data_IF_777067979570
#
_entry.id   IF_777067979570
#
_cell.length_a   1.000
_cell.length_b   1.000
_cell.length_c   1.000
_cell.angle_alpha   90.00
_cell.angle_beta   90.00
_cell.angle_gamma   90.00
#
_symmetry.space_group_name_H-M   'P 1'
#
loop_
_entity.id
_entity.type
_entity.pdbx_description
1 polymer ?
#
# COMPACT_ATOMS: atom_id res chain seq x y z
N UNK A 1 -44.57 34.78 13.75
CA UNK A 1 -43.64 33.72 14.15
C UNK A 1 -42.89 34.22 15.51
N UNK A 2 -42.72 33.16 16.77
CA UNK A 2 -42.00 33.74 17.72
C UNK A 2 -40.89 33.61 17.35
N UNK A 3 -39.97 34.52 17.89
CA UNK A 3 -38.72 35.05 17.36
C UNK A 3 -37.70 33.94 17.52
N UNK A 4 -36.85 32.96 17.35
CA UNK A 4 -36.08 31.89 17.56
C UNK A 4 -35.52 31.69 18.21
N UNK A 5 -34.75 33.34 19.36
CA UNK A 5 -34.47 33.19 20.61
C UNK A 5 -35.47 32.63 21.83
N UNK A 6 -37.10 32.85 21.70
CA UNK A 6 -37.55 32.48 22.61
C UNK A 6 -37.68 30.43 22.78
N UNK A 7 -37.53 30.20 21.48
CA UNK A 7 -37.61 28.71 21.22
C UNK A 7 -36.14 27.91 21.37
N UNK A 8 -35.06 28.66 21.64
CA UNK A 8 -34.11 28.12 21.87
C UNK A 8 -33.85 28.06 23.64
N UNK A 9 -34.05 29.26 24.18
CA UNK A 9 -34.68 29.36 25.53
C UNK A 9 -35.05 28.33 26.53
N UNK A 10 -36.53 28.02 25.54
CA UNK A 10 -37.24 27.20 25.97
C UNK A 10 -37.35 25.77 26.35
N UNK A 11 -36.39 25.62 25.42
CA UNK A 11 -35.94 24.46 24.41
C UNK A 11 -34.33 23.76 24.85
N UNK A 12 -33.77 23.99 25.39
CA UNK A 12 -32.54 24.20 26.03
C UNK A 12 -32.14 22.59 25.95
N UNK A 13 -32.77 21.84 26.55
CA UNK A 13 -32.27 20.54 27.24
C UNK A 13 -32.24 19.92 25.36
N UNK A 14 -33.37 19.81 24.71
CA UNK A 14 -33.81 19.60 23.30
C UNK A 14 -32.71 20.16 22.27
N UNK A 15 -32.28 21.17 22.26
CA UNK A 15 -31.32 21.99 21.41
C UNK A 15 -29.88 21.28 21.88
N UNK A 16 -29.44 21.37 23.07
CA UNK A 16 -28.07 20.57 23.68
C UNK A 16 -28.08 19.00 22.95
N UNK A 17 -29.07 18.04 23.29
CA UNK A 17 -29.37 16.74 23.16
C UNK A 17 -29.24 16.88 21.64
N UNK A 18 -29.27 17.34 20.23
CA UNK A 18 -29.37 17.24 19.10
C UNK A 18 -28.45 18.07 19.01
N UNK A 19 -27.67 19.36 19.17
CA UNK A 19 -26.34 20.09 18.52
C UNK A 19 -25.24 19.29 19.30
N UNK A 20 -25.09 18.00 20.15
CA UNK A 20 -23.98 17.60 21.00
C UNK A 20 -23.47 16.66 20.09
N UNK A 21 -24.58 15.73 19.44
CA UNK A 21 -24.02 14.70 18.75
C UNK A 21 -23.72 15.28 16.83
N UNK A 22 -24.11 16.47 17.06
CA UNK A 22 -23.88 16.95 15.59
C UNK A 22 -22.39 17.77 15.79
N UNK A 23 -21.92 18.17 16.96
CA UNK A 23 -20.55 18.87 16.66
C UNK A 23 -19.64 17.96 17.15
N UNK A 24 -19.83 16.33 17.55
CA UNK A 24 -18.84 15.20 17.82
C UNK A 24 -18.94 14.84 16.15
N UNK A 25 -19.50 14.73 15.63
CA UNK A 25 -19.92 14.17 14.04
C UNK A 25 -18.89 15.24 13.26
N UNK A 26 -19.65 16.74 13.69
CA UNK A 26 -18.53 17.50 12.71
C UNK A 26 -16.92 17.85 12.83
N UNK A 27 -16.76 17.67 14.57
CA UNK A 27 -15.27 17.74 15.09
C UNK A 27 -14.27 15.99 14.29
N UNK A 28 -15.12 15.47 14.37
CA UNK A 28 -14.37 13.97 13.64
C UNK A 28 -14.30 13.91 12.22
N UNK A 29 -15.08 14.98 11.37
CA UNK A 29 -15.34 15.06 10.24
C UNK A 29 -14.08 16.13 9.74
N UNK A 30 -13.85 16.99 11.11
CA UNK A 30 -12.61 17.79 10.71
C UNK A 30 -11.49 17.73 10.88
N UNK A 31 -11.05 16.79 12.10
CA UNK A 31 -10.31 15.82 12.30
C UNK A 31 -9.68 15.43 11.06
N UNK A 32 -10.31 14.03 10.35
CA UNK A 32 -10.38 13.57 9.25
C UNK A 32 -9.52 14.18 8.04
N UNK A 33 -10.48 15.68 7.78
CA UNK A 33 -10.28 16.44 6.41
C UNK A 33 -9.13 17.34 7.16
N UNK A 34 -8.24 17.64 7.82
CA UNK A 34 -7.25 18.81 7.82
C UNK A 34 -6.29 17.64 7.42
N UNK A 35 -6.02 16.46 7.48
CA UNK A 35 -4.61 15.95 7.28
C UNK A 35 -4.44 15.76 5.70
N UNK A 36 -5.65 15.96 5.23
CA UNK A 36 -6.02 15.94 3.59
C UNK A 36 -5.55 17.36 3.08
N UNK A 37 -5.98 18.31 3.28
CA UNK A 37 -5.41 19.98 3.20
C UNK A 37 -3.99 19.77 3.60
N UNK A 38 -3.54 19.63 4.88
CA UNK A 38 -2.30 19.95 5.12
C UNK A 38 -0.55 19.53 4.58
N UNK A 39 -1.03 18.13 4.12
CA UNK A 39 -0.28 17.09 3.64
C UNK A 39 -0.33 16.94 2.32
N UNK A 40 0.25 17.18 1.53
CA UNK A 40 0.67 17.26 0.08
C UNK A 40 0.32 15.84 -0.41
N UNK A 41 -0.40 15.04 -1.72
CA UNK A 41 -0.09 13.97 -2.09
C UNK A 41 1.21 13.09 -1.87
N UNK A 42 1.12 11.81 -2.38
CA UNK A 42 2.52 11.34 -2.69
C UNK A 42 3.33 11.89 -3.70
N UNK A 43 3.84 12.24 -4.08
CA UNK A 43 5.19 12.76 -5.18
C UNK A 43 6.01 11.85 -5.73
N UNK A 44 6.44 10.13 -5.37
CA UNK A 44 7.51 9.52 -5.77
C UNK A 44 6.61 8.50 -5.83
N UNK A 45 6.76 7.36 -6.38
CA UNK A 45 6.51 5.88 -6.71
C UNK A 45 7.18 5.25 -5.86
N UNK A 46 6.61 4.18 -5.78
CA UNK A 46 6.99 3.16 -4.73
C UNK A 46 7.20 1.85 -5.25
N UNK A 47 8.43 1.29 -5.37
CA UNK A 47 8.49 0.16 -5.45
C UNK A 47 8.18 -1.15 -4.62
N UNK A 48 7.57 -2.42 -4.57
CA UNK A 48 6.87 -3.55 -3.69
C UNK A 48 7.32 -4.62 -4.25
N UNK A 49 7.66 -5.57 -3.35
CA UNK A 49 7.52 -7.12 -3.98
C UNK A 49 6.40 -7.59 -3.38
N UNK A 50 5.45 -8.16 -4.01
CA UNK A 50 4.36 -9.39 -3.06
C UNK A 50 4.88 -10.57 -3.86
N UNK A 51 4.45 -11.85 -2.27
CA UNK A 51 3.91 -13.39 -2.66
C UNK A 51 2.34 -13.24 -3.23
N UNK A 52 2.19 -14.63 -3.51
CA UNK A 52 0.88 -14.51 -3.63
C UNK A 52 0.46 -16.01 -3.72
N UNK A 53 -0.75 -16.28 -3.90
CA UNK A 53 -1.18 -17.90 -4.32
C UNK A 53 -1.50 -17.69 -5.84
N UNK A 54 -0.56 -18.28 -6.40
CA UNK A 54 -0.93 -18.58 -7.84
C UNK A 54 -1.64 -19.97 -8.26
N UNK A 55 -2.39 -20.64 -8.84
CA UNK A 55 -2.43 -21.51 -9.56
C UNK A 55 -1.43 -22.68 -10.16
N UNK A 56 -0.19 -21.58 -10.15
CA UNK A 56 0.78 -23.13 -10.79
C UNK A 56 2.53 -22.98 -9.67
N UNK A 57 2.06 -24.13 -10.05
CA UNK A 57 3.65 -24.59 -8.71
C UNK A 57 5.22 -23.83 -9.30
N UNK A 58 5.53 -22.82 -9.17
CA UNK A 58 6.47 -22.18 -9.51
C UNK A 58 7.87 -22.86 -10.07
N UNK A 59 8.37 -23.22 -10.84
CA UNK A 59 9.62 -24.15 -11.41
C UNK A 59 11.27 -23.27 -11.06
N UNK A 60 10.96 -22.00 -10.54
CA UNK A 60 11.93 -21.16 -10.21
C UNK A 60 11.58 -20.62 -8.60
N UNK A 61 12.62 -19.98 -8.48
CA UNK A 61 12.18 -19.05 -6.92
C UNK A 61 12.67 -17.68 -7.19
N UNK A 62 12.29 -16.83 -7.57
CA UNK A 62 12.53 -15.30 -8.05
C UNK A 62 12.36 -14.26 -6.46
N UNK A 63 13.56 -13.73 -6.18
CA UNK A 63 13.53 -12.56 -5.23
C UNK A 63 13.61 -11.42 -6.25
N UNK A 64 13.35 -10.23 -5.59
CA UNK A 64 13.83 -8.79 -5.99
C UNK A 64 14.71 -7.83 -5.22
N UNK A 65 16.27 -7.48 -5.60
CA UNK A 65 16.57 -7.02 -4.74
C UNK A 65 17.06 -5.41 -5.12
N UNK A 66 17.10 -4.67 -4.93
CA UNK A 66 17.91 -2.92 -5.51
C UNK A 66 19.34 -3.16 -5.48
N UNK A 67 20.46 -2.66 -6.08
CA UNK A 67 21.92 -2.49 -5.42
C UNK A 67 22.49 -1.53 -6.53
N UNK A 68 23.66 -1.11 -6.42
CA UNK A 68 23.74 -0.14 -7.26
C UNK A 68 23.75 0.17 -9.03
N UNK A 69 23.55 -1.15 -9.20
CA UNK A 69 23.66 -1.18 -10.93
C UNK A 69 22.11 -1.12 -10.99
N UNK A 70 20.99 -1.46 -9.91
CA UNK A 70 19.45 -0.73 -10.37
C UNK A 70 19.28 -2.39 -9.16
N UNK A 71 17.61 -2.21 -10.38
CA UNK A 71 17.08 -3.35 -9.95
C UNK A 71 17.00 -4.38 -10.34
N UNK A 72 16.86 -5.89 -9.53
CA UNK A 72 17.56 -6.94 -10.15
C UNK A 72 16.21 -8.27 -9.19
N UNK A 73 15.77 -8.88 -10.21
CA UNK A 73 15.62 -10.27 -10.06
C UNK A 73 16.80 -11.64 -10.03
N UNK A 74 16.40 -11.69 -8.82
CA UNK A 74 17.45 -12.69 -8.38
C UNK A 74 16.74 -14.40 -8.39
N UNK A 75 17.15 -14.74 -9.60
CA UNK A 75 16.68 -16.17 -10.23
C UNK A 75 17.48 -17.04 -9.32
N UNK A 76 16.56 -18.39 -9.04
CA UNK A 76 17.42 -19.55 -8.40
C UNK A 76 16.42 -20.80 -8.71
N UNK A 77 17.16 -21.95 -8.92
CA UNK A 77 16.34 -22.88 -8.89
C UNK A 77 15.34 -23.42 -7.52
N UNK A 78 14.31 -24.19 -7.84
CA UNK A 78 13.31 -24.67 -6.36
C UNK A 78 14.25 -25.55 -5.60
N UNK A 79 14.50 -25.93 -4.78
CA UNK A 79 14.88 -27.30 -4.21
C UNK A 79 13.95 -28.36 -3.88
N UNK A 80 14.50 -29.38 -4.14
CA UNK A 80 13.56 -30.42 -4.21
C UNK A 80 12.68 -31.03 -3.15
N UNK A 81 13.20 -30.26 -1.91
CA UNK A 81 11.93 -30.49 -0.68
C UNK A 81 11.21 -28.92 -0.67
N UNK A 82 11.82 -28.05 -1.25
CA UNK A 82 11.47 -26.88 -1.22
C UNK A 82 10.16 -26.31 -1.45
N UNK A 83 8.88 -25.43 -0.84
CA UNK A 83 8.22 -24.58 -1.59
C UNK A 83 8.48 -23.47 -1.58
N UNK A 84 8.39 -22.89 -3.22
CA UNK A 84 8.22 -21.98 -3.67
C UNK A 84 7.22 -20.83 -3.43
N UNK A 85 7.40 -19.98 -3.23
CA UNK A 85 6.16 -18.73 -3.14
C UNK A 85 6.51 -17.30 -4.27
N UNK A 86 5.89 -17.78 -5.32
CA UNK A 86 6.04 -16.63 -6.81
C UNK A 86 6.01 -15.51 -5.95
N UNK A 87 7.03 -14.54 -6.42
CA UNK A 87 7.03 -13.05 -6.23
C UNK A 87 7.04 -12.68 -7.27
N UNK A 88 6.01 -11.46 -7.18
CA UNK A 88 5.89 -10.35 -8.60
C UNK A 88 6.43 -9.28 -8.11
N UNK A 89 6.86 -8.16 -8.71
CA UNK A 89 7.41 -6.79 -8.21
C UNK A 89 6.11 -5.53 -9.13
N UNK A 90 6.07 -4.84 -8.05
CA UNK A 90 4.63 -3.91 -8.80
C UNK A 90 5.36 -2.14 -8.32
N UNK A 91 4.91 -1.22 -9.17
CA UNK A 91 5.52 0.02 -8.86
C UNK A 91 3.66 0.61 -8.30
N UNK A 92 3.75 1.42 -7.51
CA UNK A 92 2.64 2.49 -7.04
C UNK A 92 2.75 3.18 -7.85
N UNK A 93 2.46 4.03 -8.98
CA UNK A 93 2.52 5.12 -9.49
C UNK A 93 1.86 6.53 -8.69
N UNK A 94 2.42 7.24 -8.32
CA UNK A 94 1.71 8.35 -7.58
C UNK A 94 0.58 9.36 -8.76
N UNK A 95 1.22 9.28 -9.72
CA UNK A 95 0.11 10.09 -10.52
C UNK A 95 -1.68 9.55 -11.10
N UNK A 96 -1.21 7.80 -10.83
CA UNK A 96 -2.55 7.46 -10.84
C UNK A 96 -2.78 6.98 -9.84
N UNK A 97 -2.37 6.77 -8.47
CA UNK A 97 -2.35 6.64 -7.40
C UNK A 97 -2.82 4.52 -7.26
N UNK A 98 -2.56 4.14 -8.09
CA UNK A 98 -2.70 2.87 -8.70
C UNK A 98 -1.19 1.98 -8.30
N UNK A 99 -1.32 1.01 -8.18
CA UNK A 99 -0.03 -0.29 -8.19
C UNK A 99 -0.64 -1.20 -9.47
N UNK A 100 0.57 -0.99 -9.86
CA UNK A 100 0.92 -2.01 -11.51
C UNK A 100 1.77 -2.87 -11.36
N UNK A 101 1.65 -4.11 -11.89
CA UNK A 101 2.68 -4.89 -12.16
C UNK A 101 3.78 -4.69 -13.19
N UNK A 102 5.16 -5.08 -12.87
CA UNK A 102 6.23 -4.77 -13.53
C UNK A 102 6.43 -6.04 -14.08
N UNK A 103 6.22 -6.21 -15.55
CA UNK A 103 6.72 -7.34 -16.72
C UNK A 103 8.21 -7.69 -16.19
N UNK A 104 8.48 -8.96 -16.13
CA UNK A 104 9.75 -9.59 -15.62
C UNK A 104 10.15 -10.09 -16.79
N UNK A 105 11.22 -10.39 -17.62
CA UNK A 105 11.42 -11.53 -18.61
C UNK A 105 12.37 -12.42 -17.52
N UNK A 106 11.89 -13.85 -17.54
CA UNK A 106 12.06 -14.66 -16.59
C UNK A 106 12.48 -15.82 -17.49
N UNK A 107 13.17 -16.38 -17.08
CA UNK A 107 13.82 -18.00 -17.81
C UNK A 107 12.29 -18.50 -17.36
N UNK A 108 12.05 -19.32 -18.88
CA UNK A 108 10.86 -20.47 -18.91
C UNK A 108 11.14 -21.76 -17.65
N UNK A 109 12.59 -21.78 -17.70
CA UNK A 109 12.49 -23.14 -16.52
C UNK A 109 14.21 -23.10 -16.07
N UNK A 110 14.05 -23.67 -15.00
CA UNK A 110 15.39 -23.75 -14.36
C UNK A 110 15.37 -25.33 -13.67
N UNK A 111 16.99 -25.54 -14.31
CA UNK A 111 17.27 -27.26 -13.33
C UNK A 111 17.62 -27.21 -11.85
N UNK A 112 17.55 -28.18 -11.35
CA UNK A 112 18.08 -27.92 -9.60
C UNK A 112 19.70 -27.48 -9.46
N UNK A 113 20.43 -28.07 -10.84
CA UNK A 113 21.86 -27.53 -10.70
C UNK A 113 22.47 -26.37 -11.25
N UNK A 114 21.17 -25.81 -12.13
CA UNK A 114 21.41 -24.56 -12.19
C UNK A 114 21.92 -23.72 -11.35
N UNK A 115 22.91 -22.06 -11.55
CA UNK A 115 23.25 -21.53 -10.69
C UNK A 115 22.43 -20.07 -10.82
N UNK A 116 22.54 -19.43 -9.59
CA UNK A 116 21.31 -18.60 -9.29
C UNK A 116 22.16 -17.27 -10.42
N UNK A 117 20.54 -16.69 -10.80
CA UNK A 117 20.88 -15.45 -12.05
C UNK A 117 20.43 -14.10 -11.61
N UNK A 118 21.14 -13.13 -11.71
CA UNK A 118 20.44 -11.95 -11.53
C UNK A 118 20.25 -11.31 -12.74
N UNK A 119 19.29 -11.01 -12.91
CA UNK A 119 18.20 -10.45 -14.30
C UNK A 119 18.00 -9.32 -13.98
N UNK A 120 18.84 -8.18 -14.81
CA UNK A 120 18.40 -6.86 -15.08
C UNK A 120 16.42 -6.45 -15.26
N UNK A 121 15.88 -5.97 -14.38
CA UNK A 121 14.77 -5.47 -14.83
C UNK A 121 14.62 -4.47 -15.66
N UNK A 122 14.17 -4.67 -16.95
CA UNK A 122 14.21 -3.66 -18.46
C UNK A 122 13.40 -2.60 -18.06
N UNK A 123 12.82 -2.27 -17.30
CA UNK A 123 11.62 -1.06 -17.30
C UNK A 123 11.50 -0.65 -15.92
N UNK A 124 12.89 -0.47 -15.18
CA UNK A 124 13.33 0.03 -14.15
C UNK A 124 15.41 0.28 -14.41
N UNK A 125 15.79 0.31 -15.67
CA UNK A 125 16.98 0.41 -16.08
C UNK A 125 16.94 1.79 -16.18
N UNK A 126 17.99 2.39 -15.08
CA UNK A 126 18.23 4.11 -15.17
C UNK A 126 17.80 4.65 -14.58
N UNK A 127 16.84 3.95 -13.87
CA UNK A 127 16.32 4.77 -12.75
C UNK A 127 16.33 4.20 -11.45
N UNK A 128 16.48 5.55 -10.29
CA UNK A 128 17.50 5.37 -9.30
C UNK A 128 16.34 5.02 -8.33
N UNK A 129 16.14 3.81 -7.05
CA UNK A 129 15.89 3.43 -6.25
C UNK A 129 16.49 3.78 -5.10
N UNK A 130 15.85 4.95 -4.25
CA UNK A 130 16.42 4.72 -2.78
C UNK A 130 15.62 3.85 -1.71
N UNK A 131 16.56 2.96 -1.02
CA UNK A 131 15.96 1.85 -0.09
C UNK A 131 15.45 2.44 1.33
N UNK A 132 15.37 3.39 1.47
CA UNK A 132 14.98 4.22 2.44
C UNK A 132 13.66 4.06 3.08
N UNK A 133 13.04 3.73 4.29
CA UNK A 133 11.89 3.77 4.97
C UNK A 133 10.88 4.28 4.71
N UNK A 134 11.65 6.14 3.94
CA UNK A 134 10.37 7.11 3.76
C UNK A 134 10.90 7.30 2.51
N UNK A 135 9.81 8.14 1.92
CA UNK A 135 10.23 8.77 0.57
C UNK A 135 10.92 10.10 0.68
N UNK A 136 11.78 10.64 0.07
CA UNK A 136 11.98 12.12 0.39
C UNK A 136 10.63 12.94 0.99
N UNK A 137 9.69 13.11 0.10
CA UNK A 137 8.50 13.77 0.57
C UNK A 137 7.59 13.23 2.41
N UNK A 138 8.52 11.98 2.79
CA UNK A 138 8.22 12.10 4.28
C UNK A 138 7.19 10.70 4.00
N UNK A 139 6.74 10.57 3.18
CA UNK A 139 5.32 8.91 3.25
C UNK A 139 6.55 7.73 3.37
N UNK A 140 5.40 7.25 4.26
CA UNK A 140 6.38 5.34 4.50
C UNK A 140 4.96 4.86 4.50
N UNK A 141 5.98 3.34 4.06
CA UNK A 141 5.01 2.47 3.33
C UNK A 141 4.40 1.70 4.45
N UNK A 142 3.07 1.28 5.10
CA UNK A 142 2.46 0.25 5.48
C UNK A 142 1.35 -0.63 5.44
N UNK A 143 1.92 -2.03 6.36
CA UNK A 143 0.42 -3.09 5.94
C UNK A 143 -0.15 -3.07 7.50
N UNK A 144 -0.90 -2.47 6.96
CA UNK A 144 -2.28 -2.24 7.84
C UNK A 144 -3.14 -3.56 7.96
N UNK A 145 -3.46 -4.31 9.47
CA UNK A 145 -4.52 -5.28 8.93
C UNK A 145 -5.68 -4.37 8.85
N UNK A 146 -6.62 -4.26 8.07
CA UNK A 146 -7.93 -3.71 7.99
C UNK A 146 -8.58 -4.58 8.93
N UNK A 147 -8.89 -3.99 10.25
CA UNK A 147 -10.12 -4.70 10.71
C UNK A 147 -11.44 -3.85 10.27
N UNK A 148 -12.33 -4.94 9.80
CA UNK A 148 -13.50 -4.70 9.58
C UNK A 148 -14.15 -3.49 10.17
N UNK A 149 -15.34 -2.97 9.05
CA UNK A 149 -15.65 -0.94 9.91
C UNK A 149 -16.30 -1.72 11.35
N UNK A 150 -15.54 -1.13 12.32
CA UNK A 150 -15.98 -0.93 14.05
C UNK A 150 -16.54 -2.04 14.06
N UNK A 151 -17.32 -1.28 15.50
CA UNK A 151 -17.92 -2.53 16.14
C UNK A 151 -19.34 -3.48 15.39
N UNK A 152 -19.63 -3.27 14.98
CA UNK A 152 -20.81 -3.35 13.99
C UNK A 152 -20.01 -4.68 13.05
N UNK A 153 -18.81 -4.58 12.26
CA UNK A 153 -18.43 -5.50 11.57
C UNK A 153 -17.69 -6.67 12.59
N UNK A 154 -17.71 -6.62 13.25
CA UNK A 154 -17.21 -7.53 14.58
C UNK A 154 -18.23 -7.93 15.49
N UNK A 155 -19.46 -7.60 15.39
CA UNK A 155 -20.96 -8.38 15.54
C UNK A 155 -21.45 -9.18 14.41
N UNK A 156 -21.11 -9.05 13.73
CA UNK A 156 -22.11 -9.57 12.09
C UNK A 156 -21.09 -10.30 11.53
N UNK A 157 -19.74 -10.70 12.26
CA UNK A 157 -18.96 -11.57 11.82
C UNK A 157 -17.93 -11.40 10.43
N UNK A 158 -18.46 -10.49 9.69
CA UNK A 158 -17.78 -9.79 8.54
C UNK A 158 -15.92 -9.57 8.84
N UNK A 159 -15.09 -10.80 9.11
CA UNK A 159 -13.89 -10.75 9.53
C UNK A 159 -12.98 -10.87 7.81
N UNK A 160 -13.35 -10.02 6.75
CA UNK A 160 -12.69 -10.26 5.72
C UNK A 160 -11.14 -9.57 6.03
N UNK A 161 -10.26 -10.26 6.48
CA UNK A 161 -8.99 -10.36 6.68
C UNK A 161 -8.26 -9.84 5.42
N UNK A 162 -8.23 -8.54 4.88
CA UNK A 162 -7.57 -7.49 4.09
C UNK A 162 -6.66 -6.56 4.32
N UNK A 163 -5.63 -7.07 4.18
CA UNK A 163 -4.29 -6.32 4.37
C UNK A 163 -3.80 -4.75 3.98
N UNK A 164 -4.66 -4.14 4.04
CA UNK A 164 -4.67 -2.81 3.87
C UNK A 164 -3.44 -2.15 3.50
N UNK A 165 -2.60 -2.17 2.05
CA UNK A 165 -1.67 -1.03 1.64
C UNK A 165 -1.92 -0.29 2.35
N UNK A 166 -1.09 0.66 2.74
CA UNK A 166 -1.69 2.31 2.82
C UNK A 166 0.59 3.00 2.39
N UNK A 167 0.27 4.20 2.30
CA UNK A 167 1.01 5.14 2.33
C UNK A 167 0.82 6.36 3.23
N UNK A 168 1.76 6.31 4.45
CA UNK A 168 1.39 7.50 5.55
C UNK A 168 2.72 8.62 5.59
N UNK A 169 1.96 9.40 5.65
CA UNK A 169 3.05 11.57 5.95
C UNK A 169 1.62 11.72 7.28
N UNK A 170 2.41 12.19 8.48
CA UNK A 170 1.34 13.11 8.97
C UNK A 170 -0.18 13.19 9.27
N UNK A 171 -0.21 12.10 9.22
CA UNK A 171 -1.77 11.83 9.65
C UNK A 171 -2.39 11.34 8.01
N UNK A 172 -2.22 11.82 6.98
CA UNK A 172 -2.69 11.18 5.84
C UNK A 172 -2.64 10.07 5.42
N UNK A 173 -3.90 9.61 4.87
CA UNK A 173 -3.48 7.72 4.53
C UNK A 173 -4.25 7.77 3.19
N UNK A 174 -2.80 7.13 2.49
CA UNK A 174 -3.32 6.84 0.71
C UNK A 174 -3.29 5.03 0.65
N UNK A 175 -4.48 4.49 0.33
CA UNK A 175 -4.45 3.20 0.16
C UNK A 175 -3.71 3.10 -0.65
N UNK A 176 -3.05 1.69 -0.90
CA UNK A 176 -2.72 0.92 -2.06
C UNK A 176 -3.85 -0.13 -2.80
N UNK A 177 -4.34 0.51 -3.96
CA UNK A 177 -5.03 -0.76 -5.03
C UNK A 177 -4.41 -1.70 -5.25
N UNK A 178 -4.70 -2.98 -4.87
CA UNK A 178 -4.01 -4.44 -5.64
C UNK A 178 -4.44 -4.03 -7.19
N UNK A 179 -3.98 -4.32 -8.09
CA UNK A 179 -4.17 -5.04 -9.63
C UNK A 179 -5.84 -5.59 -9.70
N UNK A 180 -6.40 -5.41 -10.54
CA UNK A 180 -7.28 -6.65 -10.52
C UNK A 180 -6.68 -8.16 -10.74
N UNK A 181 -7.07 -9.41 -10.00
CA UNK A 181 -6.63 -10.74 -9.79
C UNK A 181 -5.36 -10.89 -8.90
N UNK A 182 -5.20 -9.64 -8.57
CA UNK A 182 -3.80 -9.95 -6.68
C UNK A 182 -4.54 -9.18 -5.55
N UNK A 183 -5.48 -9.63 -5.21
CA UNK A 183 -6.53 -9.05 -4.05
C UNK A 183 -5.49 -9.54 -2.94
N UNK A 184 -4.85 -11.04 -3.29
CA UNK A 184 -4.58 -11.61 -2.05
C UNK A 184 -3.16 -11.42 -1.72
N UNK A 185 -2.13 -10.29 -1.88
CA UNK A 185 -0.93 -9.97 -2.39
C UNK A 185 -0.46 -10.26 -0.71
N UNK A 186 0.28 -11.45 -0.45
CA UNK A 186 1.04 -11.33 0.93
C UNK A 186 1.78 -12.58 1.00
N UNK A 187 2.97 -12.40 1.30
CA UNK A 187 3.38 -10.75 1.75
C UNK A 187 4.00 -10.13 0.66
N UNK A 188 4.17 -8.59 1.40
CA UNK A 188 4.26 -7.88 0.44
C UNK A 188 5.34 -6.64 1.40
N UNK A 189 6.25 -6.51 0.57
CA UNK A 189 8.03 -5.34 1.14
C UNK A 189 7.97 -4.72 -0.01
N UNK A 190 8.24 -3.62 0.55
CA UNK A 190 8.58 -2.02 -0.06
C UNK A 190 10.13 -2.51 0.02
N UNK A 191 10.45 -2.17 -1.65
CA UNK A 191 12.00 -2.60 -1.94
C UNK A 191 12.54 -1.30 -2.09
N UNK A 192 11.76 0.24 -1.96
CA UNK A 192 12.69 1.83 -2.42
C UNK A 192 11.28 2.31 -3.20
N UNK A 193 11.87 4.17 -2.82
CA UNK A 193 11.14 5.04 -3.68
C UNK A 193 11.90 4.89 -4.71
N UNK A 194 11.46 5.10 -5.98
CA UNK A 194 12.21 5.42 -7.27
C UNK A 194 11.91 7.18 -7.18
N UNK A 195 13.21 8.00 -7.60
CA UNK A 195 13.17 8.82 -7.82
C UNK A 195 13.76 9.79 -8.69
N UNK A 196 13.72 10.91 -9.53
CA UNK A 196 13.88 11.39 -10.64
C UNK A 196 15.45 11.44 -10.40
N UNK A 197 16.58 11.63 -11.15
CA UNK A 197 17.63 11.80 -11.13
C UNK A 197 18.09 12.97 -10.74
N UNK A 198 18.71 13.33 -9.83
CA UNK A 198 18.88 14.72 -9.06
C UNK A 198 18.67 15.19 -7.95
N UNK A 199 17.38 14.25 -7.86
CA UNK A 199 16.46 14.41 -6.08
C UNK A 199 17.73 14.07 -5.03
N UNK A 200 17.91 14.46 -4.26
CA UNK A 200 18.69 14.57 -3.00
C UNK A 200 17.91 14.72 -2.26
#
# INVERSE_FOLDING_TARGET
>A
MPPAGRFLRDNVFLVAAVSLPLLVVGFFLLATAIPRWTVPPPAYDLLVKAGGYYNQTPQMMVDYIVNSSGVHAHVRPVPPNGYAQPTRLFIYEHTTGRLREVPVKLPDTMKADDEPRDIPVDELAGRRVLTSAAAPDGYQFETRSRRGPGILGDLFGMRRYDPGLVLVNGGRVVPLTPPAGHEYMSPVTALGWIVPEGAR
#
